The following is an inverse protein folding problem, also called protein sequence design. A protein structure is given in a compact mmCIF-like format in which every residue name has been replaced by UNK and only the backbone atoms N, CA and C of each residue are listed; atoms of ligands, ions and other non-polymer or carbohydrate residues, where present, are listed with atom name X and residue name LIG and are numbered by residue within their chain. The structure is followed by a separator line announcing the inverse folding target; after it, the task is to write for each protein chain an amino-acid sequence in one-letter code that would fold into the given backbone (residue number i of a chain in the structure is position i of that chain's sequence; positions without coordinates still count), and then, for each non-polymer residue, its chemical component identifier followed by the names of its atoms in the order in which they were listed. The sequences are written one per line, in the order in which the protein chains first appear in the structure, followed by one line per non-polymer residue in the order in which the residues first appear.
data_IF_634749030327
#
_entry.id   IF_634749030327
#
_cell.length_a   1.000
_cell.length_b   1.000
_cell.length_c   1.000
_cell.angle_alpha   90.00
_cell.angle_beta   90.00
_cell.angle_gamma   90.00
#
_symmetry.space_group_name_H-M   'P 1'
#
loop_
_entity.id
_entity.type
_entity.pdbx_description
1 polymer ?
#
# COMPACT_ATOMS: atom_id res chain seq x y z
N UNK A 1 -58.88 4.33 -24.18
CA UNK A 1 -58.53 5.43 -23.31
C UNK A 1 -57.53 4.78 -22.63
N UNK A 2 -56.05 5.34 -22.71
CA UNK A 2 -55.04 4.21 -21.97
C UNK A 2 -54.41 5.21 -20.88
N UNK A 3 -54.12 4.62 -19.99
CA UNK A 3 -53.41 5.16 -18.77
C UNK A 3 -52.09 4.23 -18.42
N UNK A 4 -50.53 4.23 -19.32
CA UNK A 4 -49.63 3.48 -18.85
C UNK A 4 -48.93 4.23 -17.79
N UNK A 5 -48.92 3.68 -16.77
CA UNK A 5 -48.12 4.53 -15.69
C UNK A 5 -46.77 3.73 -15.38
N UNK A 6 -46.06 4.75 -16.08
CA UNK A 6 -44.36 4.18 -16.29
C UNK A 6 -43.85 4.10 -14.77
N UNK A 7 -43.49 3.69 -13.88
CA UNK A 7 -42.50 3.41 -12.46
C UNK A 7 -41.15 3.80 -13.27
N UNK A 8 -40.78 5.15 -13.11
CA UNK A 8 -39.13 5.16 -13.07
C UNK A 8 -38.52 4.65 -12.05
N UNK A 9 -37.98 3.49 -12.22
CA UNK A 9 -36.87 2.88 -10.89
C UNK A 9 -35.66 3.75 -11.19
N UNK A 10 -35.28 5.18 -10.09
CA UNK A 10 -33.95 5.76 -10.12
C UNK A 10 -33.37 4.34 -9.36
N UNK A 11 -31.91 4.00 -10.25
CA UNK A 11 -31.14 3.26 -10.01
C UNK A 11 -30.50 4.54 -9.03
N UNK A 12 -30.79 4.00 -7.66
CA UNK A 12 -29.68 4.84 -6.86
C UNK A 12 -28.15 3.70 -7.10
N UNK A 13 -27.53 4.25 -7.66
CA UNK A 13 -26.09 3.76 -8.00
C UNK A 13 -25.46 3.49 -7.11
N UNK A 14 -25.16 2.75 -5.90
CA UNK A 14 -24.94 2.72 -4.57
C UNK A 14 -23.26 1.96 -5.18
N UNK A 15 -22.33 2.58 -5.21
CA UNK A 15 -21.03 2.71 -5.59
C UNK A 15 -20.04 2.07 -4.17
N UNK A 16 -19.81 0.81 -4.25
CA UNK A 16 -19.53 0.12 -3.01
C UNK A 16 -18.24 1.27 -2.58
N UNK A 17 -17.78 1.13 -1.10
CA UNK A 17 -16.99 2.00 -0.31
C UNK A 17 -15.43 1.64 -1.34
N UNK A 18 -14.87 0.16 -1.52
CA UNK A 18 -14.53 -0.36 -2.18
C UNK A 18 -14.63 -0.90 -3.51
N UNK A 19 -13.96 -0.19 -4.61
CA UNK A 19 -14.14 -0.03 -6.12
C UNK A 19 -12.56 -1.09 -6.15
N UNK A 20 -12.40 -1.89 -6.15
CA UNK A 20 -10.84 -3.08 -6.07
C UNK A 20 -10.68 -2.36 -8.01
N UNK A 21 -9.51 -1.78 -7.89
CA UNK A 21 -8.58 -2.16 -9.00
C UNK A 21 -7.36 -2.63 -9.42
N UNK A 22 -7.10 -3.25 -10.31
CA UNK A 22 -6.07 -3.68 -10.39
C UNK A 22 -4.62 -2.88 -10.86
N UNK A 23 -3.26 -3.16 -10.68
CA UNK A 23 -2.96 -2.61 -10.90
C UNK A 23 -1.27 -2.76 -11.04
N UNK A 24 -0.60 -2.53 -11.71
CA UNK A 24 0.67 -2.86 -12.50
C UNK A 24 2.07 -2.19 -11.49
N UNK A 25 2.48 -1.44 -10.69
CA UNK A 25 3.68 -1.25 -9.95
C UNK A 25 4.69 -0.97 -10.60
N UNK A 26 5.14 -0.58 -11.51
CA UNK A 26 6.52 -0.58 -12.07
C UNK A 26 6.74 -1.33 -13.42
N UNK A 27 5.53 -2.35 -13.77
CA UNK A 27 5.58 -3.01 -15.03
C UNK A 27 5.89 -4.12 -14.04
N UNK A 28 6.26 -4.78 -13.02
CA UNK A 28 6.69 -6.09 -12.19
C UNK A 28 6.04 -6.41 -11.30
N UNK A 29 5.15 -5.53 -10.15
CA UNK A 29 4.45 -6.52 -9.18
C UNK A 29 2.81 -5.97 -9.81
N UNK A 30 2.30 -7.35 -9.40
CA UNK A 30 0.22 -6.93 -9.53
C UNK A 30 -0.15 -6.98 -7.91
N UNK A 31 -1.00 -6.30 -8.19
CA UNK A 31 -1.71 -5.44 -7.23
C UNK A 31 -3.05 -5.23 -7.34
N UNK A 32 -4.44 -5.05 -6.34
CA UNK A 32 -5.08 -4.43 -6.13
C UNK A 32 -5.48 -3.13 -5.33
N UNK A 33 -5.74 -2.18 -5.76
CA UNK A 33 -6.23 -0.81 -5.29
C UNK A 33 -7.93 -1.03 -4.88
N UNK A 34 -8.28 -0.34 -3.87
CA UNK A 34 -9.72 -0.23 -3.33
C UNK A 34 -10.15 1.02 -3.94
N UNK A 35 -9.34 1.74 -4.58
CA UNK A 35 -9.92 3.20 -5.72
C UNK A 35 -9.33 3.21 -7.15
N UNK A 36 -9.34 4.17 -7.48
CA UNK A 36 -8.41 4.50 -8.61
C UNK A 36 -7.71 5.12 -8.10
N UNK A 37 -6.47 4.47 -8.41
CA UNK A 37 -5.11 5.23 -7.94
C UNK A 37 -4.55 6.60 -8.40
N UNK A 38 -4.00 7.75 -7.56
CA UNK A 38 -3.13 8.69 -7.98
C UNK A 38 -1.95 8.07 -8.31
N UNK A 39 -1.45 8.39 -9.30
CA UNK A 39 0.01 8.10 -9.69
C UNK A 39 1.00 9.88 -8.90
N UNK A 40 2.19 9.02 -8.59
CA UNK A 40 2.79 10.41 -8.24
C UNK A 40 4.63 10.43 -8.10
N UNK A 41 5.06 10.71 -8.82
CA UNK A 41 6.67 10.37 -8.51
C UNK A 41 7.44 11.70 -7.58
N UNK A 42 8.17 11.15 -6.57
CA UNK A 42 9.31 11.94 -5.76
C UNK A 42 10.71 11.67 -5.55
N UNK A 43 11.20 12.68 -5.08
CA UNK A 43 12.69 12.15 -4.60
C UNK A 43 12.41 11.99 -3.76
N UNK A 44 13.07 10.74 -2.30
CA UNK A 44 13.07 10.40 -1.47
C UNK A 44 14.79 9.93 -1.32
N UNK A 45 14.99 10.14 0.08
CA UNK A 45 16.90 9.48 0.62
C UNK A 45 16.45 8.15 1.03
N UNK A 46 17.00 6.69 0.00
CA UNK A 46 16.94 5.87 0.62
C UNK A 46 18.54 5.48 0.69
N UNK A 47 18.64 4.69 1.86
CA UNK A 47 20.45 4.31 2.07
C UNK A 47 21.38 5.33 1.57
N UNK A 48 21.15 6.44 2.16
CA UNK A 48 22.03 7.60 1.97
C UNK A 48 21.79 8.54 0.55
N UNK A 49 21.03 7.79 -0.01
CA UNK A 49 20.80 8.22 -1.99
C UNK A 49 19.25 8.58 -2.94
N UNK A 50 20.04 9.67 -3.08
CA UNK A 50 18.61 10.51 -3.72
C UNK A 50 18.02 9.44 -5.01
N UNK A 51 16.61 8.82 -4.83
CA UNK A 51 16.10 7.95 -5.70
C UNK A 51 14.50 8.51 -6.13
N UNK A 52 14.38 8.36 -7.46
CA UNK A 52 12.98 8.62 -7.46
C UNK A 52 11.94 7.17 -7.08
N UNK A 53 11.15 7.78 -6.11
CA UNK A 53 10.18 7.06 -5.97
C UNK A 53 9.01 7.28 -6.56
N UNK A 54 8.25 6.12 -6.61
CA UNK A 54 7.31 6.03 -8.24
C UNK A 54 5.80 5.67 -6.97
N UNK A 55 4.54 6.36 -6.62
CA UNK A 55 3.64 6.26 -5.81
C UNK A 55 2.64 5.96 -6.12
N UNK A 56 1.28 4.63 -6.35
CA UNK A 56 0.49 4.62 -6.66
C UNK A 56 -0.21 4.53 -5.05
N UNK A 57 -1.33 5.90 -5.19
CA UNK A 57 -2.26 5.68 -3.59
C UNK A 57 -3.88 6.39 -3.54
N UNK A 58 -4.43 5.62 -3.05
CA UNK A 58 -5.69 6.57 -3.28
C UNK A 58 -6.36 5.95 -1.77
N UNK A 59 -7.73 6.66 -1.11
CA UNK A 59 -8.20 6.90 -0.08
C UNK A 59 -9.68 6.10 -0.53
N UNK A 60 -10.28 4.90 0.79
CA UNK A 60 -11.19 4.34 0.59
C UNK A 60 -11.45 4.39 1.81
N UNK A 61 -12.83 3.83 2.96
CA UNK A 61 -13.05 3.16 3.54
C UNK A 61 -12.44 4.21 5.03
N UNK A 62 -11.64 5.27 5.13
CA UNK A 62 -11.03 6.54 5.66
C UNK A 62 -10.03 5.82 6.03
N UNK A 63 -9.43 4.80 4.99
CA UNK A 63 -7.66 4.82 4.88
C UNK A 63 -6.93 5.32 3.59
N UNK A 64 -5.82 5.38 3.97
CA UNK A 64 -4.90 5.76 2.61
C UNK A 64 -4.35 4.34 2.47
N UNK A 65 -4.23 4.05 0.77
CA UNK A 65 -3.89 3.16 0.73
C UNK A 65 -2.82 3.33 -0.43
N UNK A 66 -1.63 2.81 -0.11
CA UNK A 66 -0.89 3.28 -1.08
C UNK A 66 0.52 1.80 -1.42
N UNK A 67 1.04 2.22 -3.02
CA UNK A 67 2.11 0.77 -3.34
C UNK A 67 3.38 2.30 -3.72
N UNK A 68 4.14 2.41 -2.86
CA UNK A 68 5.63 2.92 -3.39
C UNK A 68 6.89 1.93 -3.80
N UNK A 69 7.36 2.48 -5.42
CA UNK A 69 8.56 1.75 -5.61
C UNK A 69 9.92 2.37 -6.08
N UNK A 70 10.86 2.08 -5.56
CA UNK A 70 12.59 2.86 -6.06
C UNK A 70 13.36 1.50 -6.55
N UNK A 71 13.71 2.02 -7.63
CA UNK A 71 15.31 1.19 -7.86
C UNK A 71 16.70 1.76 -6.72
N UNK A 72 17.09 1.26 -6.56
CA UNK A 72 18.41 1.71 -5.24
C UNK A 72 19.73 1.43 -6.75
N UNK A 73 19.53 0.77 -7.52
CA UNK A 73 20.22 0.40 -9.10
C UNK A 73 21.54 -0.14 -8.20
N UNK A 74 21.48 -0.42 -7.39
CA UNK A 74 22.75 -1.21 -6.59
C UNK A 74 22.79 -2.46 -5.59
N UNK A 75 22.59 -3.64 -5.47
CA UNK A 75 22.59 -4.50 -4.89
C UNK A 75 23.11 -4.68 -3.54
N UNK A 76 24.06 -4.39 -3.04
CA UNK A 76 24.74 -4.14 -1.87
C UNK A 76 24.06 -3.04 -0.70
N UNK A 77 22.84 -2.28 -1.30
CA UNK A 77 22.20 -1.27 -0.35
C UNK A 77 21.15 -1.64 -0.66
N UNK A 78 19.97 -2.64 -1.11
CA UNK A 78 19.06 -3.28 -0.96
C UNK A 78 18.16 -3.11 0.47
N UNK A 79 19.21 -3.84 1.33
CA UNK A 79 18.91 -4.30 2.79
C UNK A 79 18.78 -2.74 3.27
N UNK A 80 20.01 -1.60 3.08
CA UNK A 80 19.84 -0.77 4.00
C UNK A 80 18.70 0.01 3.58
N UNK A 81 17.78 0.37 2.10
CA UNK A 81 17.07 1.07 1.49
C UNK A 81 15.63 0.02 1.97
N UNK A 82 15.15 -0.65 2.02
CA UNK A 82 14.16 -1.48 3.48
C UNK A 82 14.23 -1.55 4.74
N UNK A 83 15.57 -1.27 5.15
CA UNK A 83 15.92 -0.29 6.63
C UNK A 83 15.26 0.94 6.45
N UNK A 84 15.61 1.63 5.68
CA UNK A 84 15.20 3.39 5.96
C UNK A 84 13.79 3.50 5.54
N UNK A 85 13.21 2.42 4.44
CA UNK A 85 11.66 2.51 4.26
C UNK A 85 10.43 2.13 5.75
N UNK A 86 11.32 0.80 6.21
CA UNK A 86 10.54 0.80 7.45
C UNK A 86 10.75 1.82 9.05
N UNK A 87 11.93 2.78 8.70
CA UNK A 87 11.96 3.51 9.63
C UNK A 87 11.05 4.64 9.60
N UNK A 88 11.40 5.38 8.30
CA UNK A 88 10.40 6.43 7.17
C UNK A 88 8.74 5.77 7.69
N UNK A 89 8.75 4.41 7.79
CA UNK A 89 7.40 3.94 8.05
C UNK A 89 6.62 4.55 9.55
N UNK A 90 7.11 4.11 10.86
CA UNK A 90 7.01 5.04 11.85
C UNK A 90 7.15 5.92 11.73
N UNK A 91 8.28 6.92 11.80
CA UNK A 91 8.56 8.53 11.34
C UNK A 91 7.67 9.18 11.17
N UNK A 92 6.53 8.90 9.76
CA UNK A 92 5.83 9.61 9.47
C UNK A 92 4.69 10.26 9.99
N UNK A 93 4.46 9.27 11.37
CA UNK A 93 3.34 8.95 12.10
C UNK A 93 3.89 9.63 13.49
N UNK A 94 5.69 9.82 13.51
CA UNK A 94 5.37 10.01 14.90
C UNK A 94 5.89 8.72 15.78
N UNK A 95 6.11 7.88 15.21
CA UNK A 95 6.86 6.62 15.83
C UNK A 95 7.73 5.84 15.72
N UNK A 96 7.65 4.32 16.30
CA UNK A 96 8.54 3.25 15.55
C UNK A 96 7.63 2.58 14.99
N UNK A 97 8.33 1.50 14.22
CA UNK A 97 7.65 0.07 13.47
C UNK A 97 8.39 -0.74 13.73
N UNK A 98 7.22 -1.52 14.09
CA UNK A 98 7.46 -2.94 14.11
C UNK A 98 7.10 -3.83 13.57
N UNK A 99 8.00 -5.54 13.97
CA UNK A 99 8.11 -6.15 12.71
C UNK A 99 6.44 -7.36 13.63
N UNK A 100 5.64 -7.72 12.91
CA UNK A 100 4.61 -8.59 12.55
C UNK A 100 4.96 -9.57 11.94
N UNK A 101 5.59 -10.11 11.14
CA UNK A 101 5.67 -11.12 10.28
C UNK A 101 6.73 -11.06 9.42
N UNK A 102 7.01 -12.04 8.25
CA UNK A 102 7.34 -12.06 7.40
C UNK A 102 6.67 -11.42 6.07
N UNK A 103 7.15 -10.92 4.94
CA UNK A 103 6.03 -9.78 4.21
C UNK A 103 5.87 -10.92 3.33
N UNK A 104 6.09 -12.48 2.66
CA UNK A 104 5.68 -13.55 1.92
C UNK A 104 4.85 -13.50 0.81
N UNK A 105 5.62 -12.42 -0.04
CA UNK A 105 5.44 -11.93 -1.32
C UNK A 105 6.14 -13.23 -2.15
N UNK A 106 5.36 -13.80 -3.05
CA UNK A 106 6.07 -14.81 -3.71
C UNK A 106 6.70 -14.05 -4.81
N UNK A 107 7.75 -14.53 -5.55
CA UNK A 107 8.86 -13.93 -6.33
C UNK A 107 9.96 -12.84 -5.89
N UNK A 108 9.85 -12.71 -4.46
CA UNK A 108 10.48 -11.70 -4.00
C UNK A 108 11.73 -12.41 -3.13
N UNK A 109 12.72 -11.50 -3.79
CA UNK A 109 14.52 -12.06 -3.50
C UNK A 109 14.43 -11.33 -1.91
N UNK A 110 14.97 -12.40 -1.13
CA UNK A 110 15.23 -12.90 0.64
C UNK A 110 15.71 -11.53 0.91
N UNK A 111 15.22 -10.38 1.63
CA UNK A 111 15.84 -9.87 2.78
C UNK A 111 16.10 -9.40 3.94
N UNK A 112 16.93 -10.04 4.75
CA UNK A 112 16.29 -9.92 6.55
C UNK A 112 15.64 -8.54 6.75
N UNK A 113 15.90 -7.51 6.37
CA UNK A 113 14.82 -6.51 6.27
C UNK A 113 13.80 -6.45 5.70
N UNK A 114 13.12 -7.25 4.75
CA UNK A 114 12.36 -7.48 4.16
C UNK A 114 10.73 -7.88 5.38
N UNK A 115 9.92 -7.47 5.43
CA UNK A 115 8.82 -7.88 6.77
C UNK A 115 7.27 -7.44 6.42
N UNK A 116 6.53 -7.78 7.26
CA UNK A 116 5.21 -7.32 7.53
C UNK A 116 6.11 -6.78 8.74
N UNK A 117 5.56 -4.79 8.69
CA UNK A 117 5.62 -3.92 9.88
C UNK A 117 4.04 -3.65 10.18
N UNK A 118 4.14 -2.85 11.64
CA UNK A 118 3.01 -1.84 11.94
C UNK A 118 3.82 -0.67 12.70
N UNK A 119 2.91 0.22 12.72
CA UNK A 119 3.56 1.55 13.29
C UNK A 119 2.06 2.24 13.97
N UNK A 120 2.19 2.46 15.18
CA UNK A 120 1.25 3.38 16.11
C UNK A 120 1.51 4.52 16.72
N UNK A 121 0.98 5.65 16.16
CA UNK A 121 1.11 6.85 16.33
C UNK A 121 0.10 7.55 16.82
N UNK A 122 0.29 9.42 16.52
CA UNK A 122 -0.23 10.46 16.67
C UNK A 122 -0.45 11.22 15.07
N UNK A 123 -1.63 11.64 14.58
CA UNK A 123 -1.31 13.14 14.13
C UNK A 123 -1.26 14.18 14.66
N UNK A 124 -0.85 15.41 13.86
CA UNK A 124 -0.74 16.49 14.54
C UNK A 124 -1.92 17.42 15.23
N UNK A 125 -3.40 17.17 14.95
CA UNK A 125 -4.44 16.84 15.47
C UNK A 125 -4.60 16.19 16.75
N UNK A 126 -3.92 15.26 17.11
CA UNK A 126 -3.99 14.60 17.94
C UNK A 126 -4.59 12.98 18.21
N UNK A 127 -5.37 12.63 17.22
CA UNK A 127 -6.09 11.50 16.58
C UNK A 127 -5.08 10.12 16.68
N UNK A 128 -5.49 9.32 17.19
CA UNK A 128 -4.30 8.36 16.49
C UNK A 128 -4.67 7.59 15.53
N UNK A 129 -3.62 7.29 14.80
CA UNK A 129 -2.90 6.82 13.42
C UNK A 129 -2.54 5.40 13.62
N UNK A 130 -2.78 4.42 12.43
CA UNK A 130 -1.98 3.38 12.49
C UNK A 130 -1.71 3.23 11.59
N UNK A 131 0.00 2.85 10.99
CA UNK A 131 0.45 2.54 9.65
C UNK A 131 1.04 0.70 9.77
N UNK A 132 0.10 0.07 8.52
CA UNK A 132 0.92 -1.29 8.24
C UNK A 132 1.47 -1.66 6.94
N UNK A 133 2.66 -1.64 6.92
CA UNK A 133 2.98 -2.02 5.66
C UNK A 133 3.87 -3.24 5.58
N UNK A 134 4.17 -3.98 4.08
CA UNK A 134 4.51 -5.04 3.72
C UNK A 134 5.62 -4.15 2.90
N UNK A 135 6.99 -4.22 3.27
CA UNK A 135 8.32 -4.25 2.93
C UNK A 135 9.12 -4.85 2.23
N UNK A 136 9.50 -5.26 0.91
CA UNK A 136 10.12 -5.92 0.12
C UNK A 136 10.79 -5.30 -0.80
N UNK A 137 11.41 -6.31 -1.70
CA UNK A 137 12.66 -6.12 -2.97
C UNK A 137 12.28 -7.09 -3.75
N UNK A 138 12.78 -7.15 -4.88
CA UNK A 138 12.85 -8.14 -6.34
C UNK A 138 14.05 -7.17 -7.14
N UNK A 139 15.04 -8.14 -6.83
CA UNK A 139 16.51 -7.19 -7.39
C UNK A 139 17.12 -6.17 -6.65
N UNK A 140 17.00 -4.77 -7.33
CA UNK A 140 17.35 -3.65 -6.65
C UNK A 140 16.40 -2.84 -6.29
N UNK A 141 14.98 -3.83 -7.16
CA UNK A 141 13.81 -2.76 -6.56
C UNK A 141 13.49 -3.25 -5.09
N UNK A 142 12.68 -1.77 -4.71
CA UNK A 142 11.98 -1.85 -2.80
C UNK A 142 10.79 -1.43 -3.79
N UNK A 143 9.95 -2.00 -2.34
CA UNK A 143 9.04 -2.21 -2.60
C UNK A 143 8.18 -2.02 -0.83
N UNK A 144 7.28 -0.84 -1.04
CA UNK A 144 6.69 -0.73 0.14
C UNK A 144 4.56 -0.62 -0.01
N UNK A 145 3.97 -1.67 0.24
CA UNK A 145 2.70 -1.36 0.05
C UNK A 145 1.74 -1.26 1.59
N UNK A 146 1.46 -0.39 1.78
CA UNK A 146 1.29 0.51 3.15
C UNK A 146 -0.31 0.35 3.41
N UNK A 147 -0.94 1.43 4.51
CA UNK A 147 -2.07 1.43 4.84
C UNK A 147 -2.68 2.25 5.69
N UNK A 148 -2.75 3.64 5.60
CA UNK A 148 -2.53 4.63 7.01
C UNK A 148 -3.93 4.17 7.25
N UNK A 149 -4.36 4.20 8.44
CA UNK A 149 -5.75 4.25 8.93
C UNK A 149 -6.25 4.86 10.51
N UNK A 150 -7.04 5.13 10.77
CA UNK A 150 -7.44 6.50 12.26
C UNK A 150 -7.66 5.33 13.20
N UNK A 151 -7.02 4.05 13.12
CA UNK A 151 -7.21 3.24 14.27
C UNK A 151 -6.76 1.67 13.94
N UNK A 152 -7.24 0.42 14.84
CA UNK A 152 -7.36 -1.05 14.67
C UNK A 152 -8.29 -0.74 13.71
N UNK A 153 -7.48 -1.50 12.46
CA UNK A 153 -8.89 -1.77 10.95
C UNK A 153 -10.19 -3.21 12.18
N UNK A 154 -11.25 -2.96 11.90
CA UNK A 154 -12.21 -3.93 12.36
C UNK A 154 -13.09 -4.05 10.95
N UNK A 155 -14.13 -5.29 11.05
CA UNK A 155 -15.55 -5.49 9.91
C UNK A 155 -14.43 -5.08 8.70
N UNK A 156 -15.51 -4.51 7.92
CA UNK A 156 -15.19 -3.54 6.34
C UNK A 156 -13.75 -3.12 6.08
N UNK A 157 -13.50 -2.79 7.34
CA UNK A 157 -12.20 -2.22 6.88
C UNK A 157 -10.76 -3.63 6.76
N UNK A 158 -10.85 -4.09 7.95
CA UNK A 158 -9.96 -5.35 8.14
C UNK A 158 -9.96 -6.43 7.24
N UNK A 159 -10.96 -6.66 6.20
CA UNK A 159 -11.49 -7.61 4.86
C UNK A 159 -10.95 -6.85 4.21
N UNK A 160 -11.11 -5.30 3.85
CA UNK A 160 -10.19 -4.97 2.62
C UNK A 160 -8.39 -5.05 2.83
N UNK A 161 -8.27 -4.94 3.76
CA UNK A 161 -7.06 -4.92 4.49
C UNK A 161 -6.06 -5.99 4.09
N UNK A 162 -6.64 -7.42 4.36
CA UNK A 162 -6.22 -8.49 4.22
C UNK A 162 -6.21 -8.73 2.71
N UNK A 163 -7.09 -8.51 1.90
CA UNK A 163 -7.04 -8.37 0.51
C UNK A 163 -6.24 -7.53 -0.29
N UNK A 164 -6.26 -6.15 0.42
CA UNK A 164 -4.91 -5.78 -0.23
C UNK A 164 -3.53 -6.31 -0.23
N UNK A 165 -3.23 -6.57 1.04
CA UNK A 165 -2.10 -7.65 1.23
C UNK A 165 -1.96 -8.96 0.64
N UNK A 166 -2.79 -9.68 0.33
CA UNK A 166 -2.76 -11.14 -0.29
C UNK A 166 -2.93 -10.41 -1.47
N UNK A 167 -3.40 -9.82 -2.11
CA UNK A 167 -3.19 -9.15 -3.87
C UNK A 167 -1.75 -9.09 -4.46
N UNK A 168 -1.14 -9.03 -3.67
CA UNK A 168 0.50 -8.22 -3.79
C UNK A 168 1.08 -10.42 -4.69
N UNK A 169 1.65 -9.88 -6.07
CA UNK A 169 2.24 -10.62 -6.44
C UNK A 169 3.02 -10.14 -7.68
N UNK A 170 4.38 -10.99 -7.90
CA UNK A 170 5.25 -11.06 -8.62
C UNK A 170 4.37 -12.19 -9.95
N UNK A 171 4.05 -11.42 -11.19
CA UNK A 171 3.83 -12.66 -12.16
C UNK A 171 4.90 -13.70 -12.67
N UNK A 172 4.92 -14.62 -12.98
CA UNK A 172 5.69 -16.00 -13.07
C UNK A 172 5.89 -16.10 -14.56
N UNK A 173 7.35 -16.00 -15.37
CA UNK A 173 7.40 -16.05 -16.43
C UNK A 173 6.61 -17.35 -17.05
N UNK A 174 6.09 -17.28 -17.88
CA UNK A 174 5.27 -18.11 -18.60
C UNK A 174 5.81 -18.94 -19.62
#
# INVERSE_FOLDING_TARGET
MQACLVLGVGLTACSPTYNWREVHADGDLDATLPCKPRDDTRRVTLAGRMVDMRLLSCEAGGAIWAIGTADVREAGVVGEALSGLRAALGANIGSTSELKGPASIVGATPFPAAGHFAATGKRRDGSAVQAEALVFARGTRTYQASVLRPGAASGPLQEAQEQFFSSLAFPVPH
#
